data_IF_021703638775
#
_entry.id   IF_021703638775
#
_cell.length_a   1.000
_cell.length_b   1.000
_cell.length_c   1.000
_cell.angle_alpha   90.00
_cell.angle_beta   90.00
_cell.angle_gamma   90.00
#
_symmetry.space_group_name_H-M   'P 1'
#
loop_
_entity.id
_entity.type
_entity.pdbx_description
1 polymer ?
#
# COMPACT_ATOMS: atom_id res chain seq x y z
N UNK A 1 12.83 15.91 13.64
CA UNK A 1 12.01 16.74 12.01
C UNK A 1 13.28 15.94 11.19
N UNK A 2 14.56 15.57 11.43
CA UNK A 2 15.27 14.78 10.35
C UNK A 2 15.54 13.54 10.57
N UNK A 3 13.92 13.13 10.89
CA UNK A 3 13.84 11.09 10.72
C UNK A 3 14.14 10.84 9.23
N UNK A 4 14.68 9.57 9.34
CA UNK A 4 15.10 8.16 8.30
C UNK A 4 14.36 7.49 8.61
N UNK A 5 13.36 6.71 7.59
CA UNK A 5 13.22 5.13 7.34
C UNK A 5 13.93 5.00 5.73
N UNK A 6 14.32 3.91 5.87
CA UNK A 6 15.00 3.10 4.73
C UNK A 6 16.72 3.84 4.32
N UNK A 7 17.00 4.97 5.03
CA UNK A 7 18.21 5.71 4.53
C UNK A 7 17.84 7.02 4.23
N UNK A 8 16.49 7.16 3.90
CA UNK A 8 15.70 8.43 3.37
C UNK A 8 15.62 9.02 4.43
N UNK A 9 15.43 10.81 4.16
CA UNK A 9 14.76 11.70 5.00
C UNK A 9 13.23 11.67 4.43
N UNK A 10 12.48 11.63 5.77
CA UNK A 10 10.96 11.17 4.93
C UNK A 10 10.06 12.69 5.62
N UNK A 11 10.76 13.66 5.66
CA UNK A 11 10.03 15.17 5.80
C UNK A 11 10.95 15.96 4.76
N UNK A 12 11.93 15.79 3.80
CA UNK A 12 12.25 16.41 2.62
C UNK A 12 11.86 16.43 1.37
N UNK A 13 10.33 15.75 1.44
CA UNK A 13 10.10 16.05 -0.18
C UNK A 13 9.65 15.28 -1.06
N UNK A 14 10.84 15.11 -2.08
CA UNK A 14 11.35 13.89 -3.16
C UNK A 14 12.92 14.76 -2.93
N UNK A 15 13.38 15.32 -2.09
CA UNK A 15 14.89 15.43 -1.61
C UNK A 15 15.21 14.66 -0.40
N UNK A 16 15.09 13.64 -0.83
CA UNK A 16 15.07 12.26 0.53
C UNK A 16 16.84 11.92 0.71
N UNK A 17 17.68 12.49 0.13
CA UNK A 17 18.92 12.15 0.39
C UNK A 17 19.89 13.06 0.91
N UNK A 18 18.66 14.06 1.61
CA UNK A 18 19.40 15.21 2.31
C UNK A 18 18.34 15.81 3.45
N UNK A 19 19.00 15.94 4.90
CA UNK A 19 18.58 16.34 6.03
C UNK A 19 17.20 17.69 5.53
N UNK A 20 16.21 17.51 5.83
CA UNK A 20 14.95 18.00 5.64
C UNK A 20 15.15 19.95 6.21
N UNK A 21 15.99 19.78 7.69
CA UNK A 21 15.95 20.75 7.92
C UNK A 21 18.01 21.27 8.50
N UNK A 22 18.06 22.27 8.01
CA UNK A 22 19.31 22.57 8.71
C UNK A 22 19.70 22.65 9.77
N UNK A 23 20.87 22.90 10.44
CA UNK A 23 21.37 22.89 11.75
C UNK A 23 20.64 24.35 12.69
N UNK A 24 20.19 25.38 11.65
CA UNK A 24 20.02 26.80 11.83
C UNK A 24 18.33 26.25 11.61
N UNK A 25 17.46 25.71 11.63
CA UNK A 25 16.41 25.33 12.06
C UNK A 25 15.79 25.28 10.40
N UNK A 26 16.53 25.97 9.05
CA UNK A 26 15.64 26.45 8.16
C UNK A 26 15.47 25.18 7.30
N UNK A 27 14.13 24.82 6.85
CA UNK A 27 13.75 24.06 5.87
C UNK A 27 14.52 23.81 4.53
N UNK A 28 14.96 22.33 4.31
CA UNK A 28 16.38 22.85 3.14
C UNK A 28 15.45 21.40 2.03
N UNK A 29 14.80 20.96 2.07
CA UNK A 29 13.81 20.08 1.51
C UNK A 29 13.05 20.80 0.94
N UNK A 30 11.93 19.94 -0.23
CA UNK A 30 10.84 20.40 -1.46
C UNK A 30 9.52 20.37 -0.91
N UNK A 31 8.90 20.45 -1.65
CA UNK A 31 7.12 20.94 -1.24
C UNK A 31 6.95 19.53 -2.48
N UNK A 32 7.99 18.40 -2.71
CA UNK A 32 7.42 17.55 -3.84
C UNK A 32 6.58 16.17 -3.12
N UNK A 33 5.75 15.48 -3.69
CA UNK A 33 4.85 14.71 -2.94
C UNK A 33 4.45 13.67 -4.25
N UNK A 34 4.43 12.61 -3.01
CA UNK A 34 5.02 11.18 -3.21
C UNK A 34 3.71 10.03 -3.30
N UNK A 35 3.19 10.02 -4.22
CA UNK A 35 2.00 9.53 -4.96
C UNK A 35 1.91 8.07 -4.93
N UNK A 36 0.87 7.10 -4.40
CA UNK A 36 0.60 5.74 -4.58
C UNK A 36 -0.85 5.93 -5.42
N UNK A 37 -0.60 4.76 -6.26
CA UNK A 37 -1.99 4.47 -6.57
C UNK A 37 -2.81 3.04 -6.33
N UNK A 38 -4.51 3.66 -5.42
CA UNK A 38 -4.61 1.90 -4.61
C UNK A 38 -5.60 2.05 -5.69
N UNK A 39 -6.21 2.99 -6.84
CA UNK A 39 -7.17 2.10 -7.40
C UNK A 39 -6.86 2.63 -8.97
N UNK A 40 -7.50 2.55 -9.85
CA UNK A 40 -7.15 3.34 -11.45
C UNK A 40 -7.30 4.72 -11.42
N UNK A 41 -8.34 5.29 -10.51
CA UNK A 41 -8.33 6.55 -10.16
C UNK A 41 -7.93 7.22 -8.91
N UNK A 42 -7.86 6.59 -8.10
CA UNK A 42 -7.36 6.61 -6.81
C UNK A 42 -6.07 6.80 -6.44
N UNK A 43 -5.28 8.05 -6.20
CA UNK A 43 -4.42 8.36 -5.75
C UNK A 43 -3.96 8.90 -4.19
N UNK A 44 -3.16 8.47 -3.60
CA UNK A 44 -2.64 8.42 -2.30
C UNK A 44 -1.80 9.49 -2.03
N UNK A 45 -1.44 10.45 -1.28
CA UNK A 45 0.01 11.15 -1.00
C UNK A 45 0.34 10.40 0.04
N UNK A 46 1.48 9.80 -0.26
CA UNK A 46 1.99 9.10 0.97
C UNK A 46 2.84 9.91 2.37
N UNK A 47 3.53 10.79 1.69
CA UNK A 47 4.91 11.96 2.70
C UNK A 47 3.70 13.09 3.07
N UNK A 48 4.92 13.60 4.23
CA UNK A 48 4.41 14.90 4.46
C UNK A 48 5.67 15.09 4.58
N UNK A 49 5.26 16.77 4.35
CA UNK A 49 6.61 17.97 3.65
C UNK A 49 6.99 18.19 5.05
N UNK A 50 8.43 18.45 5.65
CA UNK A 50 8.92 19.44 6.68
C UNK A 50 8.00 20.49 6.83
N UNK A 51 7.69 21.46 5.88
CA UNK A 51 7.05 22.97 5.85
C UNK A 51 5.59 23.03 6.32
N UNK A 52 5.00 21.79 6.03
CA UNK A 52 3.70 21.77 6.22
C UNK A 52 3.22 21.34 8.00
N UNK A 53 4.58 20.38 8.36
CA UNK A 53 4.28 19.81 9.81
C UNK A 53 5.17 20.79 10.78
N UNK A 54 6.27 21.15 10.54
CA UNK A 54 6.66 21.84 10.90
C UNK A 54 7.06 23.42 10.91
N UNK A 55 6.80 23.73 9.92
CA UNK A 55 6.72 25.52 9.28
C UNK A 55 5.29 25.77 9.05
N UNK A 56 4.59 25.82 10.18
CA UNK A 56 3.21 26.32 10.47
C UNK A 56 2.73 27.61 9.95
N UNK A 57 2.37 27.64 8.52
CA UNK A 57 2.38 28.82 7.56
C UNK A 57 1.15 29.80 8.26
N UNK A 58 0.16 28.98 9.12
CA UNK A 58 -1.12 30.25 9.74
C UNK A 58 -0.92 30.69 10.50
N UNK A 59 0.18 31.56 11.12
CA UNK A 59 0.62 32.27 12.15
C UNK A 59 2.33 33.07 12.15
N UNK A 60 2.82 32.10 11.36
CA UNK A 60 4.14 33.08 11.24
C UNK A 60 5.09 32.35 11.79
N UNK A 61 5.06 31.64 12.47
CA UNK A 61 6.06 31.15 13.08
C UNK A 61 6.46 29.44 13.06
N UNK A 62 7.22 29.32 13.19
CA UNK A 62 7.78 27.53 12.76
C UNK A 62 8.12 27.34 14.44
N UNK A 63 7.66 25.54 14.28
CA UNK A 63 7.80 24.95 16.23
C UNK A 63 9.39 24.97 16.30
N UNK A 64 10.17 24.94 15.52
CA UNK A 64 11.67 25.18 15.82
C UNK A 64 11.99 26.53 16.27
N UNK A 65 11.55 27.90 15.43
CA UNK A 65 11.29 29.13 15.78
C UNK A 65 11.10 29.57 17.67
N UNK A 66 9.83 28.69 17.90
CA UNK A 66 9.24 29.04 19.04
C UNK A 66 10.08 28.25 20.41
N UNK A 67 10.81 27.24 20.00
CA UNK A 67 11.78 26.87 21.02
C UNK A 67 12.86 27.82 20.87
N UNK A 68 13.10 28.39 19.91
CA UNK A 68 14.44 29.14 20.28
C UNK A 68 14.59 30.24 21.02
N UNK A 69 12.43 30.59 20.85
CA UNK A 69 12.48 32.12 21.54
C UNK A 69 11.65 31.63 23.01
N UNK A 70 11.46 30.88 23.04
CA UNK A 70 10.99 30.13 24.78
C UNK A 70 12.50 29.95 25.50
N UNK A 71 13.61 29.37 24.78
CA UNK A 71 15.02 29.41 25.53
C UNK A 71 15.56 30.92 25.72
N UNK A 72 15.26 31.26 24.69
CA UNK A 72 15.80 33.15 24.72
C UNK A 72 15.09 33.60 25.82
N UNK A 73 13.77 33.90 26.01
CA UNK A 73 12.93 34.45 27.04
C UNK A 73 13.25 33.83 28.46
N UNK A 74 13.51 32.62 28.69
CA UNK A 74 14.29 31.32 30.15
C UNK A 74 15.47 32.21 30.00
N UNK A 75 16.52 32.48 29.49
CA UNK A 75 17.74 32.95 29.49
C UNK A 75 17.45 34.40 30.36
N UNK A 76 16.57 35.23 29.24
CA UNK A 76 16.25 36.61 29.95
C UNK A 76 15.73 36.65 30.87
N UNK A 77 14.54 35.71 31.86
CA UNK A 77 13.76 35.33 33.06
C UNK A 77 12.52 36.41 32.33
N UNK A 78 12.24 36.23 30.78
CA UNK A 78 10.59 37.41 30.61
C UNK A 78 9.68 36.38 31.01
N UNK A 79 8.90 36.13 31.93
CA UNK A 79 8.21 35.70 32.52
C UNK A 79 6.68 36.00 31.25
N UNK A 80 6.57 36.92 31.20
CA UNK A 80 5.46 37.81 30.59
C UNK A 80 5.29 37.20 29.19
N UNK A 81 6.70 37.35 28.35
CA UNK A 81 6.58 36.88 27.06
C UNK A 81 6.21 35.62 26.37
N UNK A 82 6.56 34.64 27.80
CA UNK A 82 6.86 33.12 28.06
C UNK A 82 5.06 32.84 28.40
N UNK A 83 4.40 34.15 29.07
CA UNK A 83 2.66 33.30 29.46
C UNK A 83 2.03 34.40 28.41
N UNK A 84 2.01 35.33 27.77
CA UNK A 84 1.40 35.52 26.82
C UNK A 84 1.70 35.12 25.21
N UNK A 85 2.64 34.77 24.77
CA UNK A 85 2.79 34.58 23.55
C UNK A 85 3.40 32.91 22.96
N UNK A 86 4.53 32.60 23.71
CA UNK A 86 5.38 31.98 24.00
C UNK A 86 4.57 30.41 23.88
N UNK A 87 3.13 30.14 25.09
CA UNK A 87 2.63 29.04 25.42
C UNK A 87 1.47 29.09 24.49
N UNK A 88 1.07 30.35 23.46
CA UNK A 88 -0.06 30.00 22.93
C UNK A 88 0.48 29.81 21.71
N UNK A 89 1.52 29.85 21.19
CA UNK A 89 2.68 29.41 19.98
C UNK A 89 2.78 27.91 20.02
N UNK A 90 2.80 27.29 21.36
CA UNK A 90 3.09 26.21 21.86
C UNK A 90 2.09 25.52 21.44
N UNK A 91 1.18 25.83 22.15
CA UNK A 91 -0.51 25.42 22.33
C UNK A 91 -0.83 24.70 20.25
N UNK A 92 -0.77 25.95 19.39
CA UNK A 92 -1.08 26.03 17.92
C UNK A 92 0.03 24.89 17.72
N UNK A 93 1.21 24.92 18.10
CA UNK A 93 2.17 23.77 16.99
C UNK A 93 1.66 22.30 17.85
N UNK A 94 1.06 21.69 18.90
CA UNK A 94 0.41 21.33 19.22
C UNK A 94 -0.67 20.45 18.50
N UNK A 95 -1.61 21.50 18.12
CA UNK A 95 -2.54 21.70 17.57
C UNK A 95 -2.77 21.04 15.89
N UNK A 96 -1.17 21.99 15.78
CA UNK A 96 -1.23 21.23 14.09
C UNK A 96 -0.42 20.38 14.02
N UNK A 97 0.88 19.75 15.09
CA UNK A 97 0.81 18.22 15.31
C UNK A 97 -0.31 17.32 15.36
N UNK A 98 -1.07 17.14 16.03
CA UNK A 98 -2.16 16.31 15.88
C UNK A 98 -3.46 16.65 14.83
N UNK A 99 -2.98 17.54 13.96
CA UNK A 99 -3.65 17.33 13.35
C UNK A 99 -3.01 16.75 11.65
N UNK A 100 -1.48 16.62 11.78
CA UNK A 100 -0.90 16.27 11.41
C UNK A 100 -0.87 14.26 11.34
N UNK A 101 -0.83 14.30 12.42
CA UNK A 101 -1.33 13.04 13.26
C UNK A 101 -2.26 11.98 12.81
N UNK A 102 -3.56 12.58 12.74
CA UNK A 102 -5.09 12.07 12.11
C UNK A 102 -4.73 12.32 11.01
N UNK A 103 -4.33 12.97 10.28
CA UNK A 103 -4.07 12.50 8.61
C UNK A 103 -3.02 11.21 8.65
N UNK A 104 -2.13 11.61 8.61
CA UNK A 104 -1.33 10.06 8.82
C UNK A 104 -2.11 8.45 9.14
N UNK A 105 -2.81 8.62 10.04
CA UNK A 105 -4.07 7.74 10.60
C UNK A 105 -5.03 7.54 9.56
N UNK A 106 -5.49 8.57 8.67
CA UNK A 106 -6.51 8.51 7.99
C UNK A 106 -5.76 7.84 6.44
N UNK A 107 -5.08 8.58 6.21
CA UNK A 107 -3.98 7.71 5.04
C UNK A 107 -3.25 6.08 5.17
N UNK A 108 -2.78 5.88 6.37
CA UNK A 108 -3.04 4.49 6.79
C UNK A 108 -4.12 3.64 7.09
N UNK A 109 -5.13 4.19 7.46
CA UNK A 109 -6.49 3.44 7.16
C UNK A 109 -6.95 3.37 5.80
N UNK A 110 -7.04 4.25 4.94
CA UNK A 110 -7.11 4.29 3.59
C UNK A 110 -6.05 2.94 3.27
N UNK A 111 -4.60 3.33 2.97
CA UNK A 111 -3.63 2.19 2.78
C UNK A 111 -4.33 0.40 3.45
N UNK A 112 -4.80 0.21 5.12
CA UNK A 112 -5.04 -0.81 5.11
C UNK A 112 -6.46 -1.12 4.47
N UNK A 113 -7.59 -0.14 4.08
CA UNK A 113 -8.99 -0.87 3.43
C UNK A 113 -8.59 -1.04 1.73
N UNK A 114 -7.27 -0.60 0.98
CA UNK A 114 -7.07 -0.59 0.04
C UNK A 114 -6.53 -2.49 -0.81
N UNK A 115 -5.67 -2.80 0.63
CA UNK A 115 -4.89 -4.05 0.85
C UNK A 115 -6.05 -5.02 1.18
N UNK A 116 -6.84 -4.80 2.15
CA UNK A 116 -8.13 -5.46 2.22
C UNK A 116 -9.03 -5.91 0.47
N UNK A 117 -9.72 -4.88 0.36
CA UNK A 117 -10.10 -4.87 -0.99
C UNK A 117 -9.13 -5.90 -2.42
N UNK A 118 -7.92 -5.66 -2.43
CA UNK A 118 -7.47 -6.19 -3.24
C UNK A 118 -6.86 -7.94 -2.65
N UNK A 119 -6.92 -7.97 -1.46
CA UNK A 119 -6.72 -9.67 -1.43
C UNK A 119 -8.46 -10.19 -1.29
N UNK A 120 -9.37 -9.59 -1.10
CA UNK A 120 -10.97 -9.80 -1.39
C UNK A 120 -10.89 -10.27 -2.88
N UNK A 121 -10.55 -9.42 -3.75
CA UNK A 121 -10.38 -9.24 -5.22
C UNK A 121 -9.87 -10.50 -5.39
N UNK A 122 -8.46 -11.05 -5.37
CA UNK A 122 -7.96 -12.04 -5.29
C UNK A 122 -7.99 -12.87 -5.34
N UNK A 123 -9.09 -13.00 -3.89
CA UNK A 123 -9.34 -14.72 -3.57
C UNK A 123 -10.52 -15.08 -4.65
N UNK A 124 -11.50 -13.71 -4.75
CA UNK A 124 -13.02 -14.16 -5.93
C UNK A 124 -11.86 -14.88 -7.43
N UNK A 125 -10.86 -14.01 -7.77
CA UNK A 125 -10.22 -14.12 -9.04
C UNK A 125 -9.70 -15.95 -8.88
N UNK A 126 -9.36 -16.63 -7.72
CA UNK A 126 -8.97 -17.42 -7.46
C UNK A 126 -10.12 -18.47 -7.51
N UNK A 127 -11.40 -18.24 -6.87
CA UNK A 127 -12.66 -18.67 -7.13
C UNK A 127 -12.84 -19.15 -8.60
N UNK A 128 -12.78 -18.22 -9.10
CA UNK A 128 -13.30 -18.46 -10.45
C UNK A 128 -12.41 -18.74 -11.69
N UNK A 129 -11.04 -18.98 -11.47
CA UNK A 129 -10.46 -19.70 -11.69
C UNK A 129 -10.26 -21.06 -11.54
N UNK A 130 -10.61 -21.29 -10.52
CA UNK A 130 -10.80 -22.80 -9.45
C UNK A 130 -11.98 -23.05 -10.60
N UNK A 131 -12.98 -22.65 -10.64
CA UNK A 131 -14.39 -22.85 -11.44
C UNK A 131 -14.20 -23.52 -13.05
N UNK A 132 -13.47 -22.59 -13.96
CA UNK A 132 -12.71 -22.74 -15.11
C UNK A 132 -11.39 -23.68 -15.27
N UNK A 133 -10.51 -23.99 -14.21
CA UNK A 133 -9.78 -25.03 -14.49
C UNK A 133 -10.57 -26.47 -13.75
N UNK A 134 -11.22 -26.10 -12.59
CA UNK A 134 -12.08 -27.72 -12.48
C UNK A 134 -12.36 -28.41 -13.70
N UNK A 135 -11.96 -29.64 -14.19
CA UNK A 135 -12.33 -30.41 -15.30
C UNK A 135 -13.65 -31.17 -14.28
N UNK A 136 -14.39 -31.43 -14.81
CA UNK A 136 -15.60 -32.21 -14.37
C UNK A 136 -14.86 -33.68 -14.36
N UNK A 137 -14.10 -34.05 -13.55
CA UNK A 137 -13.71 -35.12 -13.12
C UNK A 137 -14.62 -36.42 -13.56
N UNK A 138 -16.17 -36.67 -13.36
CA UNK A 138 -17.33 -37.00 -13.58
C UNK A 138 -17.50 -37.57 -14.90
N UNK A 139 -16.98 -36.56 -15.83
CA UNK A 139 -17.48 -36.15 -17.16
C UNK A 139 -16.28 -37.02 -17.94
N UNK A 140 -15.35 -36.06 -17.61
CA UNK A 140 -13.65 -37.22 -18.06
C UNK A 140 -13.53 -38.66 -17.62
N UNK A 141 -14.11 -39.14 -16.45
CA UNK A 141 -13.98 -40.55 -16.05
C UNK A 141 -14.70 -41.21 -17.20
N UNK A 142 -16.09 -40.58 -16.77
CA UNK A 142 -17.08 -41.05 -17.82
C UNK A 142 -16.91 -41.71 -19.30
N UNK A 143 -16.38 -40.68 -19.65
CA UNK A 143 -15.89 -40.32 -21.36
C UNK A 143 -14.72 -40.90 -21.25
N UNK A 144 -13.67 -41.38 -20.63
CA UNK A 144 -12.62 -42.30 -20.60
C UNK A 144 -13.05 -43.81 -20.13
N UNK A 145 -14.20 -44.06 -20.09
CA UNK A 145 -14.77 -45.55 -19.73
C UNK A 145 -15.28 -46.15 -20.47
N UNK A 146 -16.44 -44.74 -21.37
CA UNK A 146 -16.83 -45.18 -22.60
C UNK A 146 -16.44 -45.41 -23.62
N UNK A 147 -15.18 -44.58 -23.97
CA UNK A 147 -14.05 -44.72 -25.02
C UNK A 147 -12.96 -46.42 -24.77
N UNK A 148 -12.81 -46.61 -23.47
CA UNK A 148 -12.38 -47.58 -23.34
C UNK A 148 -13.03 -48.78 -23.80
N UNK A 149 -14.65 -49.05 -22.78
CA UNK A 149 -15.32 -49.58 -23.55
C UNK A 149 -15.36 -50.02 -25.06
N UNK A 150 -15.84 -48.85 -26.11
CA UNK A 150 -16.07 -48.90 -27.42
C UNK A 150 -14.32 -49.66 -27.97
N UNK A 151 -13.37 -49.26 -27.70
CA UNK A 151 -12.18 -49.66 -27.93
C UNK A 151 -12.22 -51.14 -27.93
N UNK A 152 -12.54 -51.83 -26.81
CA UNK A 152 -12.55 -53.23 -26.52
C UNK A 152 -13.34 -54.00 -27.32
N UNK A 153 -14.75 -53.14 -27.58
CA UNK A 153 -16.08 -53.91 -28.68
C UNK A 153 -15.11 -54.03 -30.05
N UNK A 154 -14.34 -52.91 -30.51
CA UNK A 154 -13.68 -52.91 -31.82
C UNK A 154 -12.74 -53.97 -32.00
N UNK A 155 -11.56 -54.07 -30.69
CA UNK A 155 -11.26 -54.99 -30.94
C UNK A 155 -11.44 -56.45 -31.16
N UNK A 156 -12.78 -56.74 -30.36
CA UNK A 156 -13.34 -58.41 -30.11
C UNK A 156 -13.88 -57.82 -32.25
N UNK A 157 -14.74 -57.13 -32.29
CA UNK A 157 -15.19 -57.44 -33.78
C UNK A 157 -14.21 -57.36 -34.68
N UNK A 158 -12.99 -57.30 -35.08
CA UNK A 158 -11.60 -57.22 -35.41
C UNK A 158 -11.66 -58.72 -35.49
N UNK A 159 -11.17 -59.09 -34.30
CA UNK A 159 -10.65 -60.71 -33.67
C UNK A 159 -12.06 -61.43 -34.66
N UNK A 160 -13.23 -61.72 -34.34
CA UNK A 160 -14.35 -61.94 -34.78
C UNK A 160 -14.24 -62.24 -36.60
N UNK A 161 -14.24 -61.32 -37.32
CA UNK A 161 -13.83 -61.06 -38.18
C UNK A 161 -12.75 -61.41 -38.85
N UNK A 162 -11.53 -61.79 -38.53
CA UNK A 162 -10.31 -62.43 -38.76
C UNK A 162 -10.25 -63.88 -38.72
N UNK A 163 -11.00 -64.16 -37.41
CA UNK A 163 -11.34 -65.79 -37.43
C UNK A 163 -12.91 -66.46 -38.90
N UNK A 164 -13.69 -65.12 -38.78
CA UNK A 164 -14.11 -65.77 -39.63
C UNK A 164 -13.45 -66.02 -41.16
N UNK A 165 -12.79 -64.96 -41.56
CA UNK A 165 -12.30 -64.97 -42.63
C UNK A 165 -10.91 -65.98 -42.84
N UNK A 166 -10.11 -66.79 -42.09
CA UNK A 166 -9.71 -67.91 -41.86
C UNK A 166 -10.11 -69.09 -42.15
N UNK A 167 -11.48 -69.25 -41.56
CA UNK A 167 -12.45 -70.48 -41.48
C UNK A 167 -12.72 -71.12 -42.82
N UNK A 168 -13.43 -70.13 -43.75
CA UNK A 168 -13.71 -69.89 -44.87
C UNK A 168 -13.23 -69.70 -45.69
N UNK A 169 -11.78 -69.78 -45.78
CA UNK A 169 -10.67 -70.13 -46.92
C UNK A 169 -10.10 -71.58 -46.76
N UNK A 170 -10.45 -72.58 -45.92
CA UNK A 170 -9.28 -74.13 -45.91
C UNK A 170 -11.10 -74.68 -46.22
#
# INVERSE_FOLDING_TARGET
ANSTAGGRHIFAGHETDSPAFLTDGTYAGDSGKIFVNLDNDVQLNLNLNGDQVFQSTAGGKNVIDTFEDFFSALQSNDQATIRTTILDELDYSFDVLGKQIANVGAKVKSLETAADATLDAKMLEKEQLGIVEEVDYFEVVSEMEAASTAFQAALQSSARIGKLSLVNFI
#
